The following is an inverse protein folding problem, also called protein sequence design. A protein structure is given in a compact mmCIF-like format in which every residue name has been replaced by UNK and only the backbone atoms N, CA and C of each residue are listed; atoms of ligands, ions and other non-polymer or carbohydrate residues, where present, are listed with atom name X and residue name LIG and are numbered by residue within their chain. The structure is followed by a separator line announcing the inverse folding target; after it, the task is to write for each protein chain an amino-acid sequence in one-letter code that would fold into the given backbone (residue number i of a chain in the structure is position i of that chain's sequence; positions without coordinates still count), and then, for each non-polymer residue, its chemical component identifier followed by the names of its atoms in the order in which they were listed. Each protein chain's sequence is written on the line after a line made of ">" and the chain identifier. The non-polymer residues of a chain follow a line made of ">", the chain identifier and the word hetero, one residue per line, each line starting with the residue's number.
data_IF_862868057973
#
_entry.id   IF_862868057973
#
_cell.length_a   1.000
_cell.length_b   1.000
_cell.length_c   1.000
_cell.angle_alpha   90.00
_cell.angle_beta   90.00
_cell.angle_gamma   90.00
#
_symmetry.space_group_name_H-M   'P 1'
#
loop_
_entity.id
_entity.type
_entity.pdbx_description
1 polymer ?
#
# COMPACT_ATOMS: atom_id res chain seq x y z
N UNK A 1 -22.04 4.30 13.90
CA UNK A 1 -22.30 3.67 12.73
C UNK A 1 -22.06 4.18 11.59
N UNK A 2 -20.84 3.69 10.77
CA UNK A 2 -20.10 4.11 9.80
C UNK A 2 -21.39 3.86 7.98
N UNK A 3 -20.94 4.41 7.77
CA UNK A 3 -22.25 4.24 6.09
C UNK A 3 -21.63 3.33 5.26
N UNK A 4 -22.77 2.56 4.55
CA UNK A 4 -22.36 1.17 4.21
C UNK A 4 -21.05 1.48 3.13
N UNK A 5 -21.09 2.59 2.67
CA UNK A 5 -19.90 3.05 1.40
C UNK A 5 -18.38 3.29 2.27
N UNK A 6 -18.74 3.85 3.66
CA UNK A 6 -17.23 3.53 3.99
C UNK A 6 -16.65 2.27 4.50
N UNK A 7 -18.17 1.65 5.06
CA UNK A 7 -17.29 0.24 5.28
C UNK A 7 -16.83 -0.44 4.28
N UNK A 8 -17.73 -0.99 3.06
CA UNK A 8 -17.55 -1.41 1.60
C UNK A 8 -16.39 -1.06 1.43
N UNK A 9 -15.73 0.13 1.21
CA UNK A 9 -14.39 1.06 0.80
C UNK A 9 -13.13 0.73 1.84
N UNK A 10 -13.41 0.50 2.98
CA UNK A 10 -12.28 0.19 4.21
C UNK A 10 -12.15 -1.21 4.00
N UNK A 11 -13.25 -2.29 3.55
CA UNK A 11 -12.90 -3.52 3.68
C UNK A 11 -12.07 -3.88 1.99
N UNK A 12 -12.24 -3.03 1.21
CA UNK A 12 -11.53 -3.63 -0.46
C UNK A 12 -10.40 -2.87 -0.05
N UNK A 13 -9.78 -1.87 0.59
CA UNK A 13 -8.80 -1.29 0.52
C UNK A 13 -7.66 -1.85 1.60
N UNK A 14 -8.53 -2.55 3.01
CA UNK A 14 -7.83 -3.21 4.43
C UNK A 14 -7.44 -1.96 4.96
N UNK A 15 -7.08 -0.77 4.72
CA UNK A 15 -6.87 -0.17 5.48
C UNK A 15 -8.16 1.32 5.36
N UNK A 16 -8.54 2.39 6.76
CA UNK A 16 -9.16 3.31 6.67
C UNK A 16 -8.90 4.23 7.89
N UNK A 17 -8.95 5.39 7.65
CA UNK A 17 -8.85 6.79 8.60
C UNK A 17 -10.38 7.43 8.75
N UNK A 18 -10.75 7.28 10.24
CA UNK A 18 -12.02 8.08 10.46
C UNK A 18 -11.68 9.40 10.68
N UNK A 19 -12.81 10.29 10.54
CA UNK A 19 -12.68 11.82 11.09
C UNK A 19 -11.89 11.88 12.16
N UNK A 20 -12.17 10.99 13.46
CA UNK A 20 -11.57 11.46 14.52
C UNK A 20 -9.86 11.17 14.63
N UNK A 21 -9.33 11.22 13.27
CA UNK A 21 -8.04 10.21 13.38
C UNK A 21 -7.81 8.73 13.74
N UNK A 22 -8.68 8.36 14.23
CA UNK A 22 -8.56 6.72 14.65
C UNK A 22 -8.75 5.84 13.16
N UNK A 23 -7.57 4.82 12.76
CA UNK A 23 -7.06 3.95 12.18
C UNK A 23 -7.36 2.72 12.60
N UNK A 24 -7.56 2.07 11.70
CA UNK A 24 -8.15 0.62 11.25
C UNK A 24 -7.68 -0.13 10.45
N UNK A 25 -7.41 -1.65 10.34
CA UNK A 25 -6.79 -1.67 9.79
C UNK A 25 -8.35 -3.19 9.54
N UNK A 26 -8.44 -3.82 8.21
CA UNK A 26 -9.44 -4.97 7.91
C UNK A 26 -8.28 -6.13 8.52
N UNK A 27 -9.11 -7.19 10.16
CA UNK A 27 -8.49 -8.29 10.34
C UNK A 27 -8.24 -9.11 9.56
N UNK A 28 -7.71 -10.44 10.04
CA UNK A 28 -7.67 -11.54 9.89
C UNK A 28 -8.99 -12.08 8.67
N UNK A 29 -9.92 -11.34 9.02
CA UNK A 29 -11.66 -11.73 8.73
C UNK A 29 -11.75 -11.28 7.40
N UNK A 30 -13.47 -10.87 6.80
CA UNK A 30 -13.64 -10.09 5.70
C UNK A 30 -14.68 -8.86 5.98
N UNK A 31 -14.55 -8.90 7.12
CA UNK A 31 -16.10 -8.27 7.89
C UNK A 31 -15.54 -7.74 9.77
N UNK A 32 -14.52 -7.55 9.95
CA UNK A 32 -13.76 -6.59 10.97
C UNK A 32 -12.78 -6.05 11.07
N UNK A 33 -12.46 -5.01 11.81
CA UNK A 33 -11.92 -4.12 11.91
C UNK A 33 -10.90 -3.73 13.36
N UNK A 34 -9.74 -3.64 13.10
CA UNK A 34 -8.77 -3.61 14.17
C UNK A 34 -7.97 -2.28 14.38
N UNK A 35 -8.60 -1.39 15.58
CA UNK A 35 -7.48 -0.09 16.17
C UNK A 35 -6.47 -0.35 15.60
N UNK A 36 -5.43 0.49 15.29
CA UNK A 36 -4.48 0.39 14.95
C UNK A 36 -3.41 1.65 15.87
N UNK A 37 -2.53 0.70 16.51
CA UNK A 37 -1.65 2.00 17.47
C UNK A 37 -0.84 2.88 15.98
N UNK A 38 -0.96 4.11 15.87
CA UNK A 38 -0.61 4.91 14.82
C UNK A 38 1.16 5.38 15.01
N UNK A 39 1.10 5.26 16.34
CA UNK A 39 2.98 5.16 16.93
C UNK A 39 4.00 4.39 16.65
N UNK A 40 3.16 2.79 16.41
CA UNK A 40 3.96 2.09 15.78
C UNK A 40 3.73 1.56 14.10
N UNK A 41 2.49 1.94 13.61
CA UNK A 41 2.02 1.38 12.47
C UNK A 41 1.14 3.09 11.31
N UNK A 42 1.89 3.67 11.14
CA UNK A 42 1.55 5.04 11.25
C UNK A 42 0.09 4.75 9.85
N UNK A 43 0.58 4.34 9.29
CA UNK A 43 0.02 4.04 8.20
C UNK A 43 -0.90 2.71 7.47
N UNK A 44 -0.73 1.93 8.46
CA UNK A 44 -1.57 0.65 8.19
C UNK A 44 -0.35 -0.30 8.95
N UNK A 45 -1.02 -1.52 9.33
CA UNK A 45 -0.23 -3.02 9.42
C UNK A 45 -0.12 -4.19 8.37
N UNK A 46 0.48 -4.79 7.18
CA UNK A 46 0.48 -5.73 6.50
C UNK A 46 0.20 -7.29 7.04
N UNK A 47 -0.13 -7.97 6.46
CA UNK A 47 -0.53 -9.52 6.90
C UNK A 47 0.93 -9.92 7.74
N UNK A 48 1.70 -9.63 7.94
CA UNK A 48 3.02 -10.29 8.59
C UNK A 48 3.18 -9.09 9.60
N UNK A 49 2.26 -8.81 9.89
CA UNK A 49 2.40 -7.63 11.06
C UNK A 49 3.25 -6.44 11.20
N UNK A 50 3.54 -6.08 10.02
CA UNK A 50 4.68 -5.01 9.73
C UNK A 50 4.10 -3.68 9.22
N UNK A 51 4.47 -2.55 9.68
CA UNK A 51 4.21 -1.52 9.03
C UNK A 51 4.18 -0.48 7.69
N UNK A 52 3.23 -1.01 6.90
CA UNK A 52 2.91 -0.22 5.86
C UNK A 52 3.70 0.90 5.57
N UNK A 53 4.12 0.97 4.39
CA UNK A 53 5.27 1.95 3.97
C UNK A 53 4.16 2.13 2.34
N UNK A 54 3.96 3.74 2.88
CA UNK A 54 3.13 4.61 1.33
C UNK A 54 4.79 4.12 0.24
N UNK A 55 4.28 4.23 -0.99
CA UNK A 55 4.90 4.03 -2.13
C UNK A 55 6.61 3.08 -2.17
N UNK A 56 6.27 2.13 -1.42
CA UNK A 56 7.44 0.83 -1.18
C UNK A 56 6.75 -0.19 -0.87
N UNK A 57 5.91 -0.10 0.15
CA UNK A 57 4.89 -1.31 0.48
C UNK A 57 3.77 -2.15 -0.91
N UNK A 58 4.24 -3.21 -1.13
CA UNK A 58 2.96 -3.96 -2.02
C UNK A 58 2.39 -5.08 -1.45
N UNK A 59 1.15 -5.56 -2.11
CA UNK A 59 0.51 -6.72 -1.87
C UNK A 59 1.09 -7.32 -3.04
N UNK A 60 1.02 -9.09 -3.08
CA UNK A 60 0.95 -9.86 -3.64
C UNK A 60 1.22 -11.34 -3.27
N UNK A 61 -0.04 -12.21 -3.23
CA UNK A 61 -0.60 -13.70 -2.70
C UNK A 61 0.66 -14.48 -3.76
N UNK A 62 1.41 -13.98 -4.68
CA UNK A 62 2.27 -15.26 -5.32
C UNK A 62 4.05 -15.56 -5.51
N UNK A 63 3.86 -14.20 -4.36
CA UNK A 63 5.40 -13.53 -4.18
C UNK A 63 5.68 -13.57 -2.69
N UNK A 64 6.82 -13.90 -1.94
CA UNK A 64 6.77 -14.28 -0.91
C UNK A 64 7.20 -12.76 0.08
N UNK A 65 6.24 -12.66 1.25
CA UNK A 65 6.67 -11.40 2.00
C UNK A 65 8.31 -11.24 2.16
N UNK A 66 8.72 -9.94 2.15
CA UNK A 66 9.56 -9.78 2.21
C UNK A 66 10.50 -9.47 1.15
N UNK A 67 10.45 -10.08 -0.04
CA UNK A 67 10.80 -10.11 -1.20
C UNK A 67 10.94 -8.23 -1.82
N UNK A 68 11.92 -7.72 -2.15
CA UNK A 68 12.23 -6.88 -2.87
C UNK A 68 11.88 -7.18 -4.57
N UNK A 69 11.31 -6.54 -5.41
CA UNK A 69 10.75 -6.21 -6.72
C UNK A 69 11.29 -4.55 -6.86
N UNK A 70 11.75 -4.71 -8.36
CA UNK A 70 11.95 -3.43 -9.35
C UNK A 70 10.91 -2.99 -10.27
N UNK A 71 10.07 -2.26 -10.43
CA UNK A 71 9.26 -1.74 -11.23
C UNK A 71 9.44 -0.91 -12.23
N UNK A 72 9.58 -1.13 -13.32
CA UNK A 72 10.56 -0.11 -14.69
C UNK A 72 9.52 0.85 -14.67
N UNK A 73 8.12 0.88 -14.55
CA UNK A 73 6.96 1.87 -14.87
C UNK A 73 7.21 2.78 -13.56
N UNK A 74 7.64 2.52 -12.12
CA UNK A 74 8.20 3.57 -10.87
C UNK A 74 9.33 3.81 -11.19
N UNK A 75 10.38 3.96 -11.97
CA UNK A 75 11.78 4.26 -11.81
C UNK A 75 11.22 5.82 -12.63
N UNK A 76 11.69 6.82 -11.78
CA UNK A 76 12.10 7.88 -12.68
C UNK A 76 10.45 8.90 -12.45
N UNK A 77 9.30 8.12 -11.76
CA UNK A 77 8.29 8.76 -11.52
C UNK A 77 8.21 9.37 -10.85
N UNK A 78 7.77 10.98 -10.89
CA UNK A 78 7.31 12.17 -10.24
C UNK A 78 6.36 11.70 -9.56
N UNK A 79 6.02 11.92 -8.00
CA UNK A 79 5.48 12.00 -7.41
C UNK A 79 4.64 13.47 -6.79
N UNK A 80 3.61 13.47 -6.19
CA UNK A 80 2.93 14.91 -5.92
C UNK A 80 3.49 15.57 -4.98
N UNK A 81 4.27 15.00 -4.38
CA UNK A 81 5.58 16.02 -3.23
C UNK A 81 6.81 15.99 -3.97
N UNK A 82 6.88 16.09 -4.98
CA UNK A 82 8.27 16.38 -5.74
C UNK A 82 9.24 15.56 -5.68
N UNK A 83 9.10 13.77 -4.89
CA UNK A 83 10.15 12.93 -4.89
C UNK A 83 9.98 12.83 -6.70
N UNK A 84 11.14 12.07 -6.38
CA UNK A 84 11.26 10.99 -7.87
C UNK A 84 11.65 9.35 -7.20
N UNK A 85 10.53 8.57 -7.35
CA UNK A 85 10.46 7.21 -6.72
C UNK A 85 11.56 6.31 -8.06
N UNK A 86 12.67 5.22 -7.62
CA UNK A 86 13.13 4.53 -7.96
C UNK A 86 13.67 3.09 -8.29
N UNK A 87 11.91 3.26 -8.72
CA UNK A 87 10.87 1.38 -9.01
C UNK A 87 11.24 0.56 -7.80
N UNK A 88 11.75 0.86 -7.04
CA UNK A 88 12.12 -0.01 -5.69
C UNK A 88 11.15 -0.09 -4.89
N UNK A 89 10.80 -1.44 -4.58
CA UNK A 89 9.27 -1.86 -3.74
C UNK A 89 9.65 -3.06 -2.91
N UNK A 90 8.66 -3.45 -2.01
CA UNK A 90 8.91 -4.61 -1.40
C UNK A 90 7.31 -5.36 -1.15
N UNK A 91 7.42 -6.47 -1.28
CA UNK A 91 6.31 -7.11 -0.82
C UNK A 91 6.01 -7.77 0.63
N UNK A 92 5.31 -6.65 1.34
CA UNK A 92 4.91 -6.54 2.40
C UNK A 92 3.20 -7.13 3.19
N UNK A 93 2.55 -6.99 2.36
CA UNK A 93 0.96 -7.63 2.35
C UNK A 93 0.99 -9.09 1.72
N UNK A 94 -0.57 -8.69 1.50
CA UNK A 94 -1.43 -9.72 0.89
C UNK A 94 -2.85 -9.69 0.85
N UNK A 95 -3.59 -9.84 0.11
CA UNK A 95 -4.71 -9.35 -0.51
C UNK A 95 -5.68 -10.55 -0.74
N UNK A 96 -7.25 -10.34 -0.13
CA UNK A 96 -8.23 -11.02 -0.32
C UNK A 96 -8.65 -11.50 -1.87
N UNK A 97 -8.22 -10.39 -2.33
CA UNK A 97 -9.38 -9.94 -3.71
C UNK A 97 -8.12 -10.03 -4.88
N UNK A 98 -6.87 -10.25 -4.26
CA UNK A 98 -5.41 -10.32 -5.34
C UNK A 98 -6.01 -11.78 -5.93
N UNK A 99 -5.76 -11.70 -7.46
CA UNK A 99 -5.78 -13.19 -8.06
C UNK A 99 -3.87 -13.23 -8.61
N UNK A 100 -3.45 -14.29 -9.37
CA UNK A 100 -2.29 -14.55 -9.62
C UNK A 100 -1.76 -13.19 -10.46
N UNK A 101 -0.51 -13.19 -10.39
CA UNK A 101 -0.08 -12.53 -11.48
C UNK A 101 0.03 -10.90 -11.19
N UNK A 102 -0.49 -10.54 -9.65
CA UNK A 102 -0.91 -8.73 -9.39
C UNK A 102 -0.06 -8.73 -8.70
N UNK A 103 0.35 -7.51 -8.80
CA UNK A 103 1.14 -6.48 -7.90
C UNK A 103 0.17 -5.34 -7.30
N UNK A 104 -0.24 -4.68 -6.16
CA UNK A 104 -0.98 -3.62 -5.64
C UNK A 104 -0.10 -3.07 -4.49
N UNK A 105 -0.08 -1.70 -5.18
CA UNK A 105 1.02 -1.15 -4.76
C UNK A 105 -0.15 0.18 -3.30
N UNK A 106 0.84 0.43 -2.44
CA UNK A 106 0.03 1.04 -1.73
C UNK A 106 0.33 2.59 -1.61
N UNK A 107 0.00 3.16 -1.99
CA UNK A 107 -0.23 4.78 -2.01
C UNK A 107 -0.70 5.74 -1.19
N UNK A 108 -1.37 5.13 -0.28
CA UNK A 108 -2.41 5.67 0.97
C UNK A 108 -3.30 6.51 0.91
N UNK A 109 -3.00 7.56 -0.08
CA UNK A 109 -4.02 8.59 -0.45
C UNK A 109 -5.12 8.36 -1.99
N UNK A 110 -6.53 8.20 -1.54
CA UNK A 110 -6.84 8.44 -3.02
C UNK A 110 -6.68 9.51 -4.35
N UNK A 111 -6.32 10.76 -3.70
CA UNK A 111 -5.50 11.49 -4.30
C UNK A 111 -4.35 11.17 -5.04
N UNK A 112 -3.52 10.27 -4.50
CA UNK A 112 -2.01 9.66 -4.97
C UNK A 112 -2.58 9.02 -5.89
N UNK A 113 -3.60 7.87 -6.08
CA UNK A 113 -3.74 6.69 -6.59
C UNK A 113 -4.32 7.58 -7.90
N UNK A 114 -5.47 8.48 -7.48
CA UNK A 114 -5.48 9.46 -9.33
C UNK A 114 -4.87 10.36 -9.93
N UNK A 115 -3.69 10.85 -9.29
CA UNK A 115 -2.72 11.01 -10.17
C UNK A 115 -1.74 10.16 -10.71
N UNK A 116 -1.45 8.75 -10.11
CA UNK A 116 -0.71 7.92 -10.49
C UNK A 116 -1.44 6.78 -11.89
N UNK A 117 -2.64 6.50 -11.84
CA UNK A 117 -3.35 5.74 -12.65
C UNK A 117 -3.39 6.56 -13.95
N UNK A 118 -3.52 7.85 -14.08
CA UNK A 118 -3.05 8.24 -15.38
C UNK A 118 -1.92 8.03 -16.21
N UNK A 119 -0.87 7.79 -15.60
CA UNK A 119 0.87 8.22 -15.68
C UNK A 119 1.65 6.73 -15.87
N UNK A 120 0.31 5.43 -14.96
CA UNK A 120 1.32 4.31 -14.85
C UNK A 120 0.29 3.39 -16.55
N UNK A 121 1.32 2.03 -17.18
CA UNK A 121 0.49 1.04 -17.91
C UNK A 121 -0.20 0.39 -16.92
N UNK A 122 -1.59 -0.72 -17.69
CA UNK A 122 -2.33 -1.02 -16.99
C UNK A 122 -1.35 -2.75 -16.49
N UNK A 123 0.09 -2.78 -17.17
CA UNK A 123 0.79 -3.94 -16.90
C UNK A 123 2.15 -3.25 -17.05
N UNK A 124 3.05 -3.61 -15.98
CA UNK A 124 4.41 -3.58 -16.44
C UNK A 124 5.35 -5.17 -16.00
N UNK A 125 6.56 -4.89 -16.28
CA UNK A 125 7.42 -6.09 -15.94
C UNK A 125 7.88 -5.44 -14.66
N UNK A 126 8.03 -6.90 -13.73
CA UNK A 126 8.14 -6.69 -12.49
C UNK A 126 9.29 -7.43 -12.43
N UNK A 127 10.59 -7.18 -11.80
CA UNK A 127 11.59 -7.99 -11.65
C UNK A 127 12.33 -8.32 -10.37
N UNK A 128 11.94 -9.45 -9.55
CA UNK A 128 12.51 -9.97 -8.07
C UNK A 128 14.00 -9.56 -8.28
N UNK A 129 14.65 -8.15 -7.93
CA UNK A 129 15.38 -7.32 -7.72
C UNK A 129 16.26 -7.23 -6.46
N UNK A 130 17.76 -7.18 -5.79
CA UNK A 130 18.14 -6.52 -4.86
C UNK A 130 18.27 -5.06 -5.39
N UNK A 131 17.56 -4.16 -4.25
CA UNK A 131 17.36 -2.67 -4.46
C UNK A 131 16.78 -2.31 -3.67
N UNK A 132 17.25 -0.60 -3.55
CA UNK A 132 17.72 0.14 -2.42
C UNK A 132 16.03 0.30 -2.28
N UNK A 133 15.42 0.62 -1.15
CA UNK A 133 13.64 0.82 -0.52
C UNK A 133 14.61 2.60 -0.14
N UNK A 134 13.54 3.60 -0.77
CA UNK A 134 13.54 4.81 -0.13
C UNK A 134 12.30 5.06 0.40
N UNK A 135 12.57 6.30 1.43
CA UNK A 135 11.28 6.93 2.09
C UNK A 135 10.46 7.94 1.15
N UNK A 136 9.31 7.92 0.83
CA UNK A 136 8.60 8.78 0.18
C UNK A 136 7.73 9.67 1.36
N UNK A 137 7.41 8.85 2.19
CA UNK A 137 6.77 10.51 2.91
C UNK A 137 7.69 10.76 3.77
N UNK A 138 6.81 12.17 4.61
CA UNK A 138 7.76 12.32 5.94
C UNK A 138 6.52 12.12 6.98
N UNK A 139 6.98 11.42 7.95
CA UNK A 139 6.10 11.27 9.36
C UNK A 139 6.12 12.57 9.90
N UNK A 140 5.14 13.06 9.66
CA UNK A 140 4.73 14.16 10.96
C UNK A 140 3.86 13.97 12.13
N UNK A 141 4.96 13.33 13.25
CA UNK A 141 4.08 13.17 14.59
C UNK A 141 2.97 14.10 15.35
#
# INVERSE_FOLDING_TARGET
>A
MVSKITYEKFQMEGTGLLQDGVLVNLDSGKNAFVVINRQKAPFGIGSSNNALKPWVSVASNNIDIGTKLYIKALDGLQLPNGKTHNGCVRVDDVGWNLEECQVDLFVLLYSDYRALVSKLPDSTAVEKKRCTLKTYVTYNS
#
